data_IF_702799026438
#
_entry.id   IF_702799026438
#
_cell.length_a   1.000
_cell.length_b   1.000
_cell.length_c   1.000
_cell.angle_alpha   90.00
_cell.angle_beta   90.00
_cell.angle_gamma   90.00
#
_symmetry.space_group_name_H-M   'P 1'
#
loop_
_entity.id
_entity.type
_entity.pdbx_description
1 polymer ?
#
# COMPACT_ATOMS: atom_id res chain seq x y z
N UNK A 1 -67.96 8.91 -7.94
CA UNK A 1 -67.88 7.94 -9.22
C UNK A 1 -66.85 8.69 -10.11
N UNK A 2 -65.48 8.80 -9.99
CA UNK A 2 -64.68 7.16 -10.86
C UNK A 2 -64.81 7.42 -12.37
N UNK A 3 -63.53 7.38 -12.68
CA UNK A 3 -61.96 7.12 -12.28
C UNK A 3 -61.26 8.02 -12.71
N UNK A 4 -59.73 7.99 -12.35
CA UNK A 4 -58.50 7.75 -13.19
C UNK A 4 -58.01 8.19 -14.63
N UNK A 5 -57.68 9.69 -14.56
CA UNK A 5 -56.54 9.85 -15.22
C UNK A 5 -54.93 9.21 -15.05
N UNK A 6 -55.03 7.94 -15.43
CA UNK A 6 -54.01 7.47 -14.77
C UNK A 6 -53.16 7.15 -16.66
N UNK A 7 -52.35 8.40 -16.69
CA UNK A 7 -51.11 8.52 -17.42
C UNK A 7 -50.24 7.13 -18.09
N UNK A 8 -51.46 6.58 -18.47
CA UNK A 8 -50.51 5.21 -19.95
C UNK A 8 -49.81 5.91 -20.61
N UNK A 9 -48.16 5.75 -20.91
CA UNK A 9 -47.15 6.24 -21.58
C UNK A 9 -47.59 4.60 -22.46
N UNK A 10 -48.51 4.71 -23.72
CA UNK A 10 -48.60 3.59 -24.46
C UNK A 10 -47.35 3.82 -25.23
N UNK A 11 -46.12 2.91 -25.10
CA UNK A 11 -45.26 2.93 -25.93
C UNK A 11 -45.96 2.06 -27.25
N UNK A 12 -45.88 3.02 -28.20
CA UNK A 12 -46.45 2.77 -29.47
C UNK A 12 -45.66 1.56 -30.18
N UNK A 13 -45.93 0.34 -30.97
CA UNK A 13 -45.16 -1.16 -31.02
C UNK A 13 -44.65 -0.65 -32.39
N UNK A 14 -44.84 0.49 -33.22
CA UNK A 14 -44.42 1.24 -34.53
C UNK A 14 -42.53 1.69 -34.42
N UNK A 15 -42.52 1.30 -33.02
CA UNK A 15 -41.00 2.34 -33.22
C UNK A 15 -39.93 1.26 -32.61
N UNK A 16 -40.52 -0.17 -32.44
CA UNK A 16 -39.51 -1.11 -31.49
C UNK A 16 -38.29 -1.64 -32.75
N UNK A 17 -38.78 -1.04 -33.64
CA UNK A 17 -37.53 -1.83 -34.81
C UNK A 17 -35.94 -0.71 -34.89
N UNK A 18 -36.26 0.62 -34.39
CA UNK A 18 -34.73 0.82 -33.67
C UNK A 18 -34.35 0.30 -32.57
N UNK A 19 -32.94 -0.94 -32.77
CA UNK A 19 -32.09 -1.31 -31.85
C UNK A 19 -32.65 -0.78 -30.29
N UNK A 20 -33.02 -1.65 -29.27
CA UNK A 20 -33.15 -0.86 -28.16
C UNK A 20 -31.52 -1.10 -27.61
N UNK A 21 -31.26 0.83 -27.92
CA UNK A 21 -29.72 0.80 -27.04
C UNK A 21 -30.38 1.45 -25.96
N UNK A 22 -30.00 0.68 -24.78
CA UNK A 22 -30.22 0.76 -23.13
C UNK A 22 -29.72 2.25 -22.96
N UNK A 23 -30.49 3.48 -22.66
CA UNK A 23 -29.82 4.82 -22.43
C UNK A 23 -28.82 4.96 -21.57
N UNK A 24 -27.63 5.17 -21.61
CA UNK A 24 -26.38 5.14 -21.03
C UNK A 24 -26.74 5.96 -19.51
N UNK A 25 -26.69 5.28 -18.72
CA UNK A 25 -26.77 5.60 -17.01
C UNK A 25 -25.26 6.98 -17.42
N UNK A 26 -25.00 8.20 -17.07
CA UNK A 26 -24.19 9.00 -16.70
C UNK A 26 -23.50 8.33 -15.30
N UNK A 27 -22.27 7.72 -15.04
CA UNK A 27 -21.33 7.87 -14.08
C UNK A 27 -21.18 8.83 -13.12
N UNK A 28 -22.12 8.95 -12.23
CA UNK A 28 -21.61 10.40 -11.54
C UNK A 28 -20.04 10.15 -10.82
N UNK A 29 -19.10 11.34 -11.07
CA UNK A 29 -17.85 11.08 -10.32
C UNK A 29 -18.45 11.34 -8.92
N UNK A 30 -17.51 10.45 -7.63
CA UNK A 30 -17.60 10.74 -6.56
C UNK A 30 -16.21 10.86 -6.36
N UNK A 31 -15.95 12.09 -5.71
CA UNK A 31 -14.74 12.93 -4.86
C UNK A 31 -14.32 12.44 -3.87
N UNK A 32 -15.16 11.88 -3.39
CA UNK A 32 -15.06 11.08 -1.73
C UNK A 32 -14.31 10.28 -1.59
N UNK A 33 -14.11 8.96 -2.71
CA UNK A 33 -13.27 7.71 -2.71
C UNK A 33 -11.87 8.20 -2.83
N UNK A 34 -11.15 9.17 -4.14
CA UNK A 34 -9.96 9.24 -4.25
C UNK A 34 -9.05 10.13 -2.88
N UNK A 35 -10.18 11.04 -2.61
CA UNK A 35 -9.88 11.80 -1.03
C UNK A 35 -9.24 10.64 -0.01
N UNK A 36 -9.93 9.96 0.42
CA UNK A 36 -10.22 9.35 1.87
C UNK A 36 -9.49 8.39 1.48
N UNK A 37 -9.32 7.54 0.47
CA UNK A 37 -7.29 6.93 0.23
C UNK A 37 -6.58 7.23 0.11
N UNK A 38 -6.36 8.53 -0.64
CA UNK A 38 -5.33 9.57 -0.32
C UNK A 38 -5.12 9.68 0.90
N UNK A 39 -5.94 10.11 2.22
CA UNK A 39 -6.04 9.96 3.69
C UNK A 39 -5.36 9.03 4.26
N UNK A 40 -5.41 7.59 4.15
CA UNK A 40 -4.80 6.45 4.68
C UNK A 40 -3.67 5.89 3.64
N UNK A 41 -3.03 6.16 2.90
CA UNK A 41 -1.53 6.17 2.14
C UNK A 41 -0.66 7.68 2.66
N UNK A 42 -1.53 8.38 3.26
CA UNK A 42 -0.27 9.73 3.72
C UNK A 42 -0.36 9.04 5.24
N UNK A 43 -1.09 8.55 5.92
CA UNK A 43 -0.98 7.91 7.20
C UNK A 43 -0.08 6.32 7.22
N UNK A 44 -0.46 5.70 6.00
CA UNK A 44 0.49 4.80 5.90
C UNK A 44 2.11 5.24 5.46
N UNK A 45 2.24 5.88 4.52
CA UNK A 45 3.54 6.26 4.36
C UNK A 45 4.58 6.97 5.21
N UNK A 46 3.71 8.03 6.50
CA UNK A 46 3.67 8.14 7.70
C UNK A 46 4.66 6.83 8.43
N UNK A 47 4.39 5.78 8.42
CA UNK A 47 5.04 4.81 9.68
C UNK A 47 5.79 3.86 8.65
N UNK A 48 5.99 4.23 7.14
CA UNK A 48 6.55 3.21 6.27
C UNK A 48 8.23 4.15 6.61
N UNK A 49 7.95 5.33 6.23
CA UNK A 49 9.07 6.26 6.43
C UNK A 49 9.70 6.10 7.99
N UNK A 50 8.97 5.95 9.12
CA UNK A 50 9.40 6.15 10.37
C UNK A 50 10.36 4.62 10.52
N UNK A 51 9.47 3.62 9.50
CA UNK A 51 10.45 2.13 9.84
C UNK A 51 11.75 2.46 8.90
N UNK A 52 11.41 2.62 8.34
CA UNK A 52 13.04 2.96 6.75
C UNK A 52 13.79 4.15 7.68
N UNK A 53 13.28 5.06 8.46
CA UNK A 53 14.22 5.87 8.95
C UNK A 53 14.53 4.87 10.22
N UNK A 54 14.13 4.36 11.05
CA UNK A 54 14.75 3.65 11.95
C UNK A 54 15.83 2.52 11.55
N UNK A 55 15.84 1.98 10.82
CA UNK A 55 16.16 1.13 9.62
C UNK A 55 18.04 1.79 9.55
N UNK A 56 17.85 3.19 9.05
CA UNK A 56 18.63 4.54 8.56
C UNK A 56 19.35 4.41 9.64
N UNK A 57 19.27 4.94 10.66
CA UNK A 57 20.22 5.16 12.15
C UNK A 57 20.28 3.97 12.53
N UNK A 58 19.92 3.03 13.28
CA UNK A 58 20.84 1.38 12.89
C UNK A 58 22.25 1.85 12.00
N UNK A 59 21.95 2.09 11.28
CA UNK A 59 23.18 1.28 10.28
C UNK A 59 24.04 2.43 10.77
N UNK A 60 24.58 3.89 11.01
CA UNK A 60 24.83 4.61 11.22
C UNK A 60 25.36 5.07 12.77
N UNK A 61 23.87 4.59 13.88
CA UNK A 61 24.21 4.51 15.01
C UNK A 61 24.97 3.58 15.61
N UNK A 62 25.93 3.12 16.23
CA UNK A 62 26.71 1.74 16.68
C UNK A 62 25.39 1.81 17.92
N UNK A 63 25.23 0.03 18.12
CA UNK A 63 24.20 -0.45 19.19
C UNK A 63 25.42 -0.45 20.79
N UNK A 64 24.82 1.16 21.23
CA UNK A 64 25.52 0.81 22.75
C UNK A 64 25.52 -0.55 23.78
N UNK A 65 26.41 -0.97 24.21
CA UNK A 65 25.89 -2.15 25.32
C UNK A 65 24.58 -2.14 26.35
N UNK A 66 24.04 -0.76 26.35
CA UNK A 66 23.08 -0.53 26.65
C UNK A 66 21.64 -0.66 26.28
N UNK A 67 22.17 -0.52 25.12
CA UNK A 67 20.88 -0.44 24.34
C UNK A 67 21.01 -1.91 23.85
N UNK A 68 21.88 -2.72 23.74
CA UNK A 68 22.03 -4.15 22.84
C UNK A 68 21.28 -5.31 24.42
N UNK A 69 21.47 -4.51 25.98
CA UNK A 69 20.86 -5.06 26.82
C UNK A 69 19.72 -5.04 26.98
N UNK A 70 19.22 -4.21 26.47
CA UNK A 70 17.43 -3.72 26.54
C UNK A 70 16.61 -4.41 25.26
N UNK A 71 17.18 -4.65 24.54
CA UNK A 71 16.91 -5.63 23.18
C UNK A 71 17.02 -6.72 23.64
N UNK A 72 17.81 -7.26 24.10
CA UNK A 72 18.29 -8.71 24.90
C UNK A 72 16.92 -9.29 25.75
N UNK A 73 16.67 -8.06 26.78
CA UNK A 73 15.56 -8.05 28.32
C UNK A 73 14.29 -8.33 27.20
N UNK A 74 13.87 -7.83 26.15
CA UNK A 74 12.56 -7.61 25.38
C UNK A 74 12.71 -9.26 24.75
N UNK A 75 13.76 -9.43 23.97
CA UNK A 75 14.36 -10.59 23.57
C UNK A 75 13.73 -11.87 24.43
N UNK A 76 14.27 -12.20 25.33
CA UNK A 76 14.17 -12.61 26.70
C UNK A 76 12.78 -12.80 27.25
N UNK A 77 11.97 -11.84 27.16
CA UNK A 77 10.76 -11.58 27.18
C UNK A 77 9.90 -12.70 26.14
N UNK A 78 10.14 -12.76 25.19
CA UNK A 78 10.06 -13.46 23.67
C UNK A 78 10.04 -14.68 23.40
N UNK A 79 11.32 -15.05 24.90
CA UNK A 79 11.23 -16.89 24.95
C UNK A 79 12.55 -17.10 23.80
N UNK A 80 13.63 -16.17 23.64
CA UNK A 80 14.79 -16.58 22.81
C UNK A 80 16.05 -15.43 23.76
N UNK A 81 17.00 -16.66 24.19
CA UNK A 81 17.86 -16.59 25.32
C UNK A 81 19.01 -16.15 24.37
N UNK A 82 19.47 -14.90 23.95
CA UNK A 82 20.73 -14.58 23.88
C UNK A 82 21.39 -13.48 24.57
N UNK A 83 23.13 -13.88 24.66
CA UNK A 83 23.41 -12.72 25.35
C UNK A 83 24.16 -11.50 24.32
N UNK A 84 23.99 -10.03 25.20
CA UNK A 84 24.53 -9.06 24.89
C UNK A 84 25.74 -9.21 23.86
N UNK A 85 26.47 -10.00 24.03
CA UNK A 85 27.57 -10.04 22.79
C UNK A 85 27.16 -10.43 21.85
N UNK A 86 26.30 -11.68 21.53
CA UNK A 86 25.97 -11.83 20.36
C UNK A 86 24.88 -11.22 19.44
N UNK A 87 24.11 -10.44 20.22
CA UNK A 87 23.19 -9.19 19.86
C UNK A 87 24.07 -7.73 19.40
N UNK A 88 25.21 -7.98 20.00
CA UNK A 88 26.39 -6.84 19.57
C UNK A 88 26.94 -7.15 17.73
N UNK A 89 27.17 -8.54 18.24
CA UNK A 89 28.00 -9.67 17.16
C UNK A 89 26.93 -9.30 15.25
N UNK A 90 25.71 -9.78 15.91
CA UNK A 90 24.18 -9.77 15.13
C UNK A 90 24.54 -8.71 14.20
N UNK A 91 23.95 -7.19 14.87
CA UNK A 91 24.20 -5.72 14.51
C UNK A 91 25.46 -5.64 13.38
N UNK A 92 26.27 -5.69 14.07
CA UNK A 92 27.91 -5.71 13.43
C UNK A 92 28.14 -6.15 12.16
N UNK A 93 27.57 -7.53 11.80
CA UNK A 93 27.43 -7.99 10.99
C UNK A 93 26.21 -7.59 9.62
N UNK A 94 25.35 -7.20 9.98
CA UNK A 94 24.27 -6.98 9.41
C UNK A 94 24.62 -5.44 8.84
N UNK A 95 25.51 -4.51 9.90
CA UNK A 95 26.22 -3.26 9.23
C UNK A 95 27.67 -3.39 8.21
N UNK A 96 28.14 -4.52 8.53
CA UNK A 96 29.27 -4.78 7.47
C UNK A 96 28.53 -4.97 6.26
N UNK A 97 27.17 -6.02 5.93
CA UNK A 97 26.57 -6.72 5.02
C UNK A 97 26.05 -5.76 4.55
N UNK A 98 26.17 -3.92 4.65
CA UNK A 98 25.27 -2.79 4.31
C UNK A 98 23.99 -3.18 4.57
N UNK A 99 23.41 -4.27 4.99
CA UNK A 99 21.70 -4.98 5.00
C UNK A 99 20.86 -3.16 5.49
N UNK A 100 20.99 -2.91 6.55
CA UNK A 100 20.66 -1.47 7.06
C UNK A 100 20.47 -0.33 6.44
N UNK A 101 21.30 0.16 5.66
CA UNK A 101 21.53 0.77 4.23
C UNK A 101 20.66 0.92 3.44
N UNK A 102 21.00 -0.15 2.73
CA UNK A 102 19.92 -0.60 1.49
C UNK A 102 18.52 -0.98 1.63
N UNK A 103 18.16 -1.79 2.54
CA UNK A 103 16.83 -1.45 3.06
C UNK A 103 15.95 -0.25 3.44
N UNK A 104 16.87 0.39 4.25
CA UNK A 104 16.34 1.81 4.64
C UNK A 104 16.00 2.66 3.90
N UNK A 105 16.98 3.16 2.63
CA UNK A 105 16.44 3.63 1.81
C UNK A 105 15.89 3.50 0.79
N UNK A 106 15.26 1.76 0.46
CA UNK A 106 14.14 1.79 -0.66
C UNK A 106 12.97 1.70 -0.10
N UNK A 107 13.01 1.60 1.65
CA UNK A 107 11.56 2.06 2.69
C UNK A 107 11.81 3.44 2.72
N UNK A 108 12.34 4.16 2.98
CA UNK A 108 12.49 5.81 2.45
C UNK A 108 11.67 6.40 1.26
N UNK A 109 12.21 5.94 0.53
CA UNK A 109 11.82 6.39 -0.84
C UNK A 109 10.92 5.89 -1.22
N UNK A 110 10.05 4.58 -1.25
CA UNK A 110 9.01 3.61 -1.39
C UNK A 110 7.83 5.07 -0.60
N UNK A 111 8.24 5.38 0.60
CA UNK A 111 7.48 6.22 1.44
C UNK A 111 7.05 7.78 0.82
N UNK A 112 8.40 7.83 0.56
CA UNK A 112 8.29 9.68 -0.21
C UNK A 112 7.50 9.31 -1.34
N UNK A 113 7.44 8.05 -2.35
CA UNK A 113 6.68 8.01 -3.37
C UNK A 113 5.05 7.86 -2.92
N UNK A 114 5.08 6.72 -1.92
CA UNK A 114 3.79 6.91 -1.37
C UNK A 114 2.95 8.42 -1.05
N UNK A 115 3.49 9.07 -0.28
CA UNK A 115 3.29 10.51 0.17
C UNK A 115 2.65 11.28 -0.85
N UNK A 116 3.71 11.65 -1.60
CA UNK A 116 3.25 12.23 -2.87
C UNK A 116 2.50 11.26 -3.52
N UNK A 117 1.92 10.82 -3.98
CA UNK A 117 1.09 9.61 -4.61
C UNK A 117 -0.38 9.82 -4.22
N UNK A 118 -0.12 9.94 -2.14
CA UNK A 118 -1.66 10.20 -1.54
C UNK A 118 -2.05 11.45 -1.48
N UNK A 119 -1.06 12.53 -1.48
CA UNK A 119 -1.30 13.82 -2.01
C UNK A 119 -1.70 14.29 -3.35
N UNK A 120 -1.39 13.67 -4.21
CA UNK A 120 -1.78 14.07 -5.77
C UNK A 120 -2.73 13.17 -5.86
N UNK A 121 -3.30 12.22 -5.07
CA UNK A 121 -4.94 11.51 -5.01
C UNK A 121 -5.62 12.79 -4.43
N UNK A 122 -5.66 13.21 -3.11
CA UNK A 122 -6.34 14.25 -2.74
C UNK A 122 -6.57 15.03 -4.03
N UNK A 123 -5.62 15.72 -4.73
CA UNK A 123 -5.60 16.87 -5.90
C UNK A 123 -6.36 16.52 -6.63
N UNK A 124 -6.86 14.62 -7.09
CA UNK A 124 -7.63 13.99 -8.06
C UNK A 124 -6.88 14.01 -9.08
N UNK A 125 -5.82 13.50 -9.35
CA UNK A 125 -5.03 13.26 -10.35
C UNK A 125 -4.77 12.19 -10.81
N UNK A 126 -4.92 11.61 -11.82
CA UNK A 126 -4.49 10.07 -12.20
C UNK A 126 -2.99 9.84 -11.86
N UNK A 127 -2.03 10.59 -12.16
CA UNK A 127 -0.73 10.91 -11.60
C UNK A 127 -0.65 10.08 -10.47
N UNK A 128 -1.47 10.46 -9.36
CA UNK A 128 -1.26 9.83 -8.35
C UNK A 128 -1.16 8.70 -8.06
N UNK A 129 -2.58 7.59 -8.74
CA UNK A 129 -2.62 6.26 -8.99
C UNK A 129 -1.20 6.16 -8.72
N UNK A 130 -0.76 6.58 -10.08
CA UNK A 130 0.81 5.91 -10.58
C UNK A 130 2.14 5.70 -9.47
N UNK A 131 2.37 6.84 -9.04
CA UNK A 131 3.07 6.98 -7.99
C UNK A 131 2.73 6.30 -6.34
N UNK A 132 1.20 6.10 -6.47
CA UNK A 132 1.10 5.39 -5.18
C UNK A 132 1.37 3.90 -5.58
N UNK A 133 1.20 3.34 -7.05
CA UNK A 133 1.18 1.81 -7.19
C UNK A 133 3.10 1.40 -7.50
N UNK A 134 3.48 2.44 -7.47
CA UNK A 134 5.07 2.37 -7.62
C UNK A 134 5.31 2.20 -6.35
N UNK A 135 5.11 3.44 -5.60
CA UNK A 135 5.59 3.09 -4.40
C UNK A 135 5.35 1.99 -3.23
N UNK A 136 3.80 1.58 -3.69
CA UNK A 136 3.83 0.00 -3.28
C UNK A 136 4.24 -1.01 -3.45
N UNK A 137 4.30 -0.78 -5.16
CA UNK A 137 5.02 -1.92 -5.30
C UNK A 137 6.89 -2.04 -4.85
N UNK A 138 7.53 -0.89 -4.79
CA UNK A 138 8.77 -0.58 -3.87
C UNK A 138 9.04 -1.01 -2.87
N UNK A 139 7.87 -0.87 -2.23
CA UNK A 139 7.80 -1.20 -0.82
C UNK A 139 7.59 -2.60 -0.65
N UNK A 140 6.96 -3.51 -1.41
CA UNK A 140 6.90 -4.77 -1.56
C UNK A 140 8.01 -5.81 -1.72
N UNK A 141 8.56 -5.30 -2.81
CA UNK A 141 10.08 -5.44 -3.22
C UNK A 141 10.69 -5.43 -1.86
N UNK A 142 11.43 -4.80 -1.13
CA UNK A 142 11.99 -4.23 -0.11
C UNK A 142 12.02 -5.16 0.66
N UNK A 143 10.49 -5.79 1.19
CA UNK A 143 10.30 -6.57 2.09
C UNK A 143 10.39 -7.98 1.47
N UNK A 144 10.57 -8.21 -0.15
CA UNK A 144 10.73 -9.56 -0.54
C UNK A 144 12.79 -9.66 -0.25
N UNK A 145 13.59 -8.72 -0.21
CA UNK A 145 14.56 -8.70 -0.61
C UNK A 145 15.19 -9.09 1.15
N UNK A 146 14.19 -8.40 2.04
CA UNK A 146 14.68 -8.64 3.30
C UNK A 146 14.62 -10.12 3.81
N UNK A 147 13.75 -11.27 3.12
CA UNK A 147 13.22 -12.29 3.81
C UNK A 147 14.25 -13.43 3.05
N UNK A 148 14.72 -12.99 1.81
CA UNK A 148 16.18 -13.76 1.21
C UNK A 148 17.30 -13.33 1.41
N UNK A 149 17.56 -12.09 2.51
CA UNK A 149 19.32 -11.65 2.17
C UNK A 149 19.41 -11.93 4.23
N UNK A 150 18.11 -11.59 4.76
CA UNK A 150 18.34 -11.74 6.28
C UNK A 150 18.91 -13.17 7.03
N UNK A 151 17.95 -14.37 5.90
CA UNK A 151 18.41 -15.82 6.80
C UNK A 151 20.16 -15.46 6.34
N UNK A 152 20.50 -15.70 5.03
CA UNK A 152 21.74 -15.78 4.83
C UNK A 152 22.93 -15.34 5.73
N UNK A 153 22.47 -13.69 6.03
CA UNK A 153 23.25 -13.23 7.44
C UNK A 153 23.37 -14.30 8.64
N UNK A 154 22.11 -14.88 9.11
CA UNK A 154 22.34 -15.57 9.64
C UNK A 154 22.64 -16.95 9.76
N UNK A 155 22.62 -17.49 8.90
CA UNK A 155 23.23 -18.45 8.52
C UNK A 155 24.59 -18.53 8.69
N UNK A 156 25.51 -17.67 8.14
CA UNK A 156 27.05 -17.24 8.31
C UNK A 156 27.41 -16.60 10.08
N UNK A 157 26.32 -16.25 10.65
CA UNK A 157 26.69 -16.12 12.16
C UNK A 157 26.47 -17.94 12.83
N UNK A 158 25.74 -18.32 12.42
CA UNK A 158 25.14 -19.60 13.26
C UNK A 158 23.92 -19.14 14.47
N UNK A 159 23.63 -17.77 14.64
CA UNK A 159 22.92 -17.44 15.58
C UNK A 159 21.62 -17.17 14.59
N UNK A 160 20.41 -18.24 15.14
CA UNK A 160 18.94 -17.98 14.74
C UNK A 160 18.43 -16.67 15.65
N UNK A 161 17.65 -15.69 15.35
CA UNK A 161 17.27 -14.98 15.99
C UNK A 161 15.28 -15.48 15.70
N UNK A 162 15.40 -16.27 15.09
CA UNK A 162 13.95 -17.05 14.50
C UNK A 162 12.84 -17.31 15.26
N UNK A 163 12.15 -16.29 15.76
CA UNK A 163 11.06 -16.74 16.71
C UNK A 163 9.77 -17.05 16.07
N UNK A 164 8.86 -17.32 16.90
CA UNK A 164 7.05 -17.62 16.51
C UNK A 164 6.36 -16.09 16.25
N UNK A 165 7.40 -15.06 17.29
CA UNK A 165 6.85 -13.75 16.92
C UNK A 165 7.01 -12.89 16.02
N UNK A 166 8.77 -13.41 14.82
CA UNK A 166 8.77 -12.95 13.83
C UNK A 166 8.50 -13.29 12.64
N UNK A 167 7.63 -14.36 12.31
CA UNK A 167 6.47 -14.54 11.52
C UNK A 167 5.29 -13.67 11.98
N UNK A 168 5.14 -13.53 12.68
CA UNK A 168 3.59 -13.11 13.03
C UNK A 168 4.25 -11.32 12.50
N UNK A 169 5.26 -10.60 12.43
CA UNK A 169 5.49 -9.30 12.58
C UNK A 169 5.53 -9.47 10.67
N UNK A 170 6.39 -10.33 10.23
CA UNK A 170 6.74 -10.41 8.97
C UNK A 170 5.10 -10.56 8.17
N UNK A 171 4.73 -11.47 8.78
CA UNK A 171 3.05 -11.40 8.13
C UNK A 171 2.39 -10.13 7.63
N UNK A 172 2.29 -8.97 9.65
CA UNK A 172 1.56 -8.29 9.30
C UNK A 172 2.36 -7.06 8.46
N UNK A 173 3.46 -7.08 8.45
CA UNK A 173 4.37 -6.42 7.62
C UNK A 173 3.47 -6.73 6.09
N UNK A 174 3.36 -7.78 5.92
CA UNK A 174 2.84 -8.12 4.22
C UNK A 174 1.84 -7.22 4.11
N UNK A 175 0.84 -7.78 4.97
CA UNK A 175 -1.05 -7.20 4.78
C UNK A 175 -0.58 -5.78 4.51
N UNK A 176 -0.01 -4.36 5.53
CA UNK A 176 0.31 -3.42 5.24
C UNK A 176 1.02 -3.12 4.01
N UNK A 177 1.33 -4.32 3.59
CA UNK A 177 2.38 -3.81 2.00
C UNK A 177 0.67 -4.01 0.68
N UNK A 178 0.09 -5.49 0.94
CA UNK A 178 -0.53 -5.08 0.43
C UNK A 178 -1.91 -4.44 0.03
N UNK A 179 -2.26 -4.00 1.75
CA UNK A 179 -2.72 -2.60 1.61
C UNK A 179 -2.98 -1.26 0.73
N UNK A 180 -1.73 -0.75 1.07
CA UNK A 180 -0.98 -0.02 0.51
C UNK A 180 -1.01 0.05 -0.94
N UNK A 181 -0.64 -1.30 -1.38
CA UNK A 181 -0.47 -1.71 -2.87
C UNK A 181 -2.19 -1.81 -3.26
N UNK A 182 -3.11 -2.28 -3.17
CA UNK A 182 -4.72 -2.66 -3.47
C UNK A 182 -5.72 -1.14 -3.06
N UNK A 183 -5.50 -0.12 -2.08
CA UNK A 183 -5.79 0.84 -2.06
C UNK A 183 -6.05 2.07 -3.34
N UNK A 184 -4.70 2.45 -4.27
CA UNK A 184 -4.54 2.96 -5.40
C UNK A 184 -5.09 2.26 -6.57
N UNK A 185 -5.45 1.37 -6.48
CA UNK A 185 -6.10 0.28 -7.29
C UNK A 185 -7.70 0.60 -7.41
N UNK A 186 -8.06 0.86 -6.26
CA UNK A 186 -9.49 1.04 -6.43
C UNK A 186 -10.09 2.01 -6.95
N UNK A 187 -9.94 3.13 -7.04
CA UNK A 187 -10.22 4.38 -7.99
C UNK A 187 -9.46 4.44 -8.86
N UNK A 188 -8.38 3.45 -9.41
CA UNK A 188 -8.31 3.33 -10.93
C UNK A 188 -9.47 2.47 -11.89
N UNK A 189 -10.09 1.58 -10.85
CA UNK A 189 -10.72 -0.06 -11.25
C UNK A 189 -12.28 0.91 -11.61
N UNK A 190 -12.53 1.52 -10.01
CA UNK A 190 -13.90 1.99 -9.96
C UNK A 190 -13.98 2.99 -10.98
N UNK A 191 -15.29 2.81 -11.67
CA UNK A 191 -15.69 3.96 -12.67
C UNK A 191 -15.82 5.58 -12.59
N UNK A 192 -16.45 5.06 -11.16
CA UNK A 192 -16.82 6.51 -10.56
C UNK A 192 -15.59 6.75 -9.83
N UNK A 193 -14.71 6.34 -9.45
CA UNK A 193 -13.10 6.74 -9.03
C UNK A 193 -12.41 7.07 -9.86
N UNK A 194 -12.45 6.62 -11.37
CA UNK A 194 -11.83 6.58 -12.48
C UNK A 194 -12.40 8.08 -13.11
N UNK A 195 -13.95 8.35 -12.70
CA UNK A 195 -14.37 9.50 -13.64
C UNK A 195 -13.47 11.27 -12.88
N UNK A 196 -13.48 10.30 -11.30
CA UNK A 196 -13.25 11.81 -10.65
C UNK A 196 -11.41 12.02 -10.39
N UNK A 197 -10.68 10.90 -11.10
CA UNK A 197 -9.68 10.98 -11.36
C UNK A 197 -8.91 12.12 -12.71
N UNK A 198 -9.91 12.05 -13.71
CA UNK A 198 -10.08 12.45 -15.07
C UNK A 198 -10.80 13.23 -15.60
N UNK A 199 -10.88 14.42 -15.00
CA UNK A 199 -11.99 15.82 -15.40
C UNK A 199 -11.89 16.09 -16.98
N UNK A 200 -10.39 15.74 -17.34
CA UNK A 200 -10.17 16.67 -18.73
C UNK A 200 -10.75 16.29 -20.16
N UNK A 201 -10.68 14.78 -19.97
CA UNK A 201 -11.45 13.81 -20.70
C UNK A 201 -12.55 13.21 -21.03
N UNK A 202 -13.40 13.83 -20.55
CA UNK A 202 -14.98 13.80 -20.31
C UNK A 202 -15.65 14.73 -21.97
N UNK A 203 -15.63 14.05 -22.73
CA UNK A 203 -16.21 14.32 -23.46
C UNK A 203 -16.66 13.10 -24.51
N UNK A 204 -15.73 11.79 -23.86
CA UNK A 204 -16.24 10.85 -24.58
C UNK A 204 -16.71 10.16 -22.80
N UNK A 205 -17.84 9.80 -22.79
CA UNK A 205 -18.91 9.39 -21.29
C UNK A 205 -18.16 7.52 -21.50
N UNK A 206 -17.52 7.27 -20.61
CA UNK A 206 -17.10 5.90 -20.02
C UNK A 206 -18.38 5.49 -19.90
N UNK A 207 -18.78 4.58 -20.24
CA UNK A 207 -20.16 3.66 -20.75
C UNK A 207 -19.71 1.93 -20.42
N UNK A 208 -21.01 1.63 -19.92
CA UNK A 208 -21.28 0.42 -20.03
C UNK A 208 -21.68 -0.36 -21.19
N UNK A 209 -21.02 -1.61 -21.61
CA UNK A 209 -21.31 -2.12 -22.39
C UNK A 209 -21.41 -3.32 -21.94
N UNK A 210 -22.84 -3.86 -21.44
CA UNK A 210 -23.19 -5.23 -21.01
C UNK A 210 -23.24 -6.22 -22.24
N UNK A 211 -22.24 -6.68 -22.81
CA UNK A 211 -22.00 -7.70 -23.87
C UNK A 211 -23.16 -9.04 -22.77
N UNK A 212 -24.09 -9.08 -23.63
CA UNK A 212 -24.87 -10.31 -23.65
C UNK A 212 -24.80 -11.46 -24.25
#
# INVERSE_FOLDING_TARGET
>A
MAEDKLGTMILSSDNLNSSLVMPEIPIRPNPGIPKTIGIFLILGSLMVIFDGGSSLLTHFSELSEAGAASQVEVMEILGVEITVDEMLQWDSEFRTSNYHLITGLIKVTAGLLLFIGGVQLILQKYLGGIFSLSGGGLWFLSQVISIYWAPIIEERIGISLATQWDVAGIAMCFICNLFCLILPLIPMFAPAGRAALTPYHSKKKDTFVEEE
#
